data_IF_987338873794
#
_entry.id   IF_987338873794
#
_cell.length_a   1.000
_cell.length_b   1.000
_cell.length_c   1.000
_cell.angle_alpha   90.00
_cell.angle_beta   90.00
_cell.angle_gamma   90.00
#
_symmetry.space_group_name_H-M   'P 1'
#
loop_
_entity.id
_entity.type
_entity.pdbx_description
1 polymer ?
#
# COMPACT_ATOMS: atom_id res chain seq x y z
N UNK A 1 -17.51 -0.42 8.41
CA UNK A 1 -17.98 -0.78 7.63
C UNK A 1 -17.69 1.07 6.85
N UNK A 2 -17.32 1.09 5.55
CA UNK A 2 -17.28 2.54 4.82
C UNK A 2 -18.09 2.51 3.60
N UNK A 3 -18.56 3.59 4.09
CA UNK A 3 -19.72 3.68 2.44
C UNK A 3 -18.43 3.95 1.44
N UNK A 4 -19.42 2.85 0.11
CA UNK A 4 -18.17 2.72 -1.02
C UNK A 4 -18.30 4.16 -1.68
N UNK A 5 -19.72 5.25 -1.38
CA UNK A 5 -19.56 6.02 -1.83
C UNK A 5 -18.20 7.34 -1.64
N UNK A 6 -18.28 7.06 -0.20
CA UNK A 6 -17.05 7.90 0.51
C UNK A 6 -15.65 7.28 -0.21
N UNK A 7 -15.23 6.15 -0.69
CA UNK A 7 -14.26 5.61 -0.89
C UNK A 7 -13.88 6.28 -2.73
N UNK A 8 -14.80 5.99 -3.05
CA UNK A 8 -15.18 6.79 -4.72
C UNK A 8 -14.62 8.10 -4.53
N UNK A 9 -15.60 9.21 -3.65
CA UNK A 9 -15.07 10.65 -3.15
C UNK A 9 -13.53 10.29 -2.97
N UNK A 10 -13.06 9.77 -2.07
CA UNK A 10 -11.26 10.19 -1.54
C UNK A 10 -10.52 9.36 -3.00
N UNK A 11 -10.89 8.72 -3.74
CA UNK A 11 -10.27 7.98 -5.02
C UNK A 11 -10.48 9.28 -5.95
N UNK A 12 -11.25 9.84 -6.14
CA UNK A 12 -11.89 10.74 -7.19
C UNK A 12 -10.39 12.19 -6.95
N UNK A 13 -10.71 12.40 -5.52
CA UNK A 13 -9.76 13.63 -5.06
C UNK A 13 -8.14 13.24 -5.25
N UNK A 14 -8.15 12.14 -4.88
CA UNK A 14 -6.04 11.37 -4.90
C UNK A 14 -6.13 11.60 -6.46
N UNK A 15 -7.15 11.47 -7.56
CA UNK A 15 -6.79 11.87 -9.30
C UNK A 15 -6.88 13.23 -9.29
N UNK A 16 -7.50 14.28 -8.86
CA UNK A 16 -7.26 15.44 -8.86
C UNK A 16 -6.30 16.10 -8.34
N UNK A 17 -5.47 15.52 -7.52
CA UNK A 17 -4.10 15.37 -6.64
C UNK A 17 -2.79 15.38 -7.55
N UNK A 18 -3.30 14.51 -8.14
CA UNK A 18 -2.29 13.91 -9.70
C UNK A 18 -1.16 12.62 -8.47
N UNK A 19 -2.00 12.19 -7.77
CA UNK A 19 -1.34 11.37 -6.55
C UNK A 19 -1.85 9.68 -7.35
N UNK A 20 -3.08 9.48 -7.89
CA UNK A 20 -3.34 8.16 -8.74
C UNK A 20 -3.22 8.68 -10.15
N UNK A 21 -3.31 7.78 -10.94
CA UNK A 21 -3.40 7.59 -12.97
C UNK A 21 -4.81 7.65 -12.71
N UNK A 22 -5.50 8.03 -13.47
CA UNK A 22 -7.08 8.25 -13.83
C UNK A 22 -7.10 6.99 -14.98
N UNK A 23 -6.49 6.57 -15.82
CA UNK A 23 -5.81 5.36 -16.47
C UNK A 23 -6.54 4.00 -16.01
N UNK A 24 -6.55 3.63 -14.14
CA UNK A 24 -6.34 2.52 -13.52
C UNK A 24 -8.24 3.04 -12.62
N UNK A 25 -8.56 4.09 -12.78
CA UNK A 25 -9.68 4.37 -12.07
C UNK A 25 -11.18 3.21 -11.75
N UNK A 26 -11.31 2.54 -12.73
CA UNK A 26 -12.24 1.53 -13.10
C UNK A 26 -11.65 0.15 -11.92
N UNK A 27 -10.30 0.15 -11.86
CA UNK A 27 -9.38 -0.91 -10.57
C UNK A 27 -9.71 -0.39 -9.50
N UNK A 28 -9.19 0.69 -8.80
CA UNK A 28 -9.15 1.20 -7.53
C UNK A 28 -10.13 0.50 -6.67
N UNK A 29 -11.88 0.07 -6.95
CA UNK A 29 -12.25 -0.77 -6.52
C UNK A 29 -11.90 -2.08 -5.71
N UNK A 30 -11.07 -2.75 -6.22
CA UNK A 30 -10.63 -4.08 -6.52
C UNK A 30 -9.84 -3.82 -5.15
N UNK A 31 -9.07 -2.97 -5.01
CA UNK A 31 -8.17 -2.01 -3.62
C UNK A 31 -9.01 -2.20 -2.19
N UNK A 32 -10.16 -1.67 -2.39
CA UNK A 32 -10.65 -1.16 -1.17
C UNK A 32 -11.68 -2.37 -0.82
N UNK A 33 -11.73 -3.36 -1.95
CA UNK A 33 -12.64 -4.68 -1.41
C UNK A 33 -12.14 -5.27 -0.48
N UNK A 34 -10.40 -6.02 -1.37
CA UNK A 34 -9.21 -6.49 -0.47
C UNK A 34 -8.70 -6.05 0.97
N UNK A 35 -8.77 -4.68 0.87
CA UNK A 35 -8.31 -4.28 2.28
C UNK A 35 -9.57 -4.29 2.63
N UNK A 36 -10.77 -3.85 2.78
CA UNK A 36 -11.58 -4.01 3.90
C UNK A 36 -12.42 -5.77 4.20
N UNK A 37 -12.03 -6.68 3.24
CA UNK A 37 -11.88 -8.20 3.32
C UNK A 37 -11.11 -8.46 4.38
N UNK A 38 -10.01 -8.20 4.89
CA UNK A 38 -8.92 -7.91 5.43
C UNK A 38 -8.97 -7.16 6.81
N UNK A 39 -9.20 -5.97 6.24
CA UNK A 39 -9.12 -4.54 7.78
C UNK A 39 -10.61 -5.58 8.80
N UNK A 40 -11.76 -5.90 7.74
CA UNK A 40 -12.93 -6.30 8.81
C UNK A 40 -11.95 -7.97 10.00
N UNK A 41 -11.06 -8.46 9.53
CA UNK A 41 -10.87 -9.66 10.15
C UNK A 41 -10.21 -8.89 11.64
N UNK A 42 -9.32 -7.82 11.07
CA UNK A 42 -8.64 -7.46 12.41
C UNK A 42 -8.39 -6.24 13.20
N UNK A 43 -9.96 -5.33 12.76
CA UNK A 43 -10.00 -3.99 13.23
C UNK A 43 -10.33 -4.23 14.47
N UNK A 44 -9.67 -3.32 15.43
CA UNK A 44 -9.35 -3.20 16.52
C UNK A 44 -9.60 -2.12 16.80
N UNK A 45 -11.03 -0.89 16.95
CA UNK A 45 -11.38 0.21 17.17
C UNK A 45 -9.96 1.01 18.09
N UNK A 46 -10.00 0.24 19.36
CA UNK A 46 -9.01 1.03 20.42
C UNK A 46 -7.19 0.81 19.69
N UNK A 47 -6.81 0.50 18.61
CA UNK A 47 -5.88 0.09 18.06
C UNK A 47 -5.12 0.78 16.62
N UNK A 48 -5.94 1.86 16.44
CA UNK A 48 -6.10 2.21 15.17
C UNK A 48 -4.70 1.95 14.13
N UNK A 49 -3.47 2.62 14.98
CA UNK A 49 -1.80 2.20 14.51
C UNK A 49 -1.63 0.82 13.82
N UNK A 50 -2.16 -0.05 14.97
CA UNK A 50 -1.75 -1.59 14.47
C UNK A 50 -2.60 -2.03 13.61
N UNK A 51 -3.73 -1.19 13.66
CA UNK A 51 -4.89 -1.71 12.45
C UNK A 51 -3.96 -1.23 10.96
N UNK A 52 -3.60 -0.13 10.88
CA UNK A 52 -2.91 0.50 9.73
C UNK A 52 -1.65 -0.02 9.41
N UNK A 53 -1.09 -0.74 10.44
CA UNK A 53 0.69 -1.13 10.01
C UNK A 53 0.31 -3.00 9.51
N UNK A 54 -0.74 -3.75 9.94
CA UNK A 54 -1.57 -5.06 9.82
C UNK A 54 -1.81 -5.17 7.96
N UNK A 55 -2.69 -3.81 7.87
CA UNK A 55 -3.33 -3.52 6.99
C UNK A 55 -2.09 -3.35 5.89
N UNK A 56 -1.75 -2.32 6.47
CA UNK A 56 0.10 -2.30 5.26
C UNK A 56 0.69 -3.44 5.11
N UNK A 57 0.54 -3.94 5.83
CA UNK A 57 1.91 -5.18 5.68
C UNK A 57 0.89 -6.35 4.63
N UNK A 58 -0.39 -6.59 4.82
CA UNK A 58 -1.20 -7.07 4.10
C UNK A 58 -0.98 -6.67 2.62
N UNK A 59 -1.56 -5.35 2.44
CA UNK A 59 -1.32 -4.66 1.04
C UNK A 59 -0.01 -5.09 0.17
N UNK A 60 0.92 -5.11 0.75
CA UNK A 60 2.29 -5.10 0.15
C UNK A 60 2.16 -6.62 0.03
N UNK A 61 1.77 -7.76 0.97
CA UNK A 61 1.93 -8.73 0.23
C UNK A 61 1.11 -9.21 -1.24
N UNK A 62 -0.43 -8.76 -0.67
CA UNK A 62 -1.14 -9.17 -2.09
C UNK A 62 -0.69 -8.32 -3.40
N UNK A 63 0.17 -6.99 -3.10
CA UNK A 63 0.64 -6.72 -4.65
C UNK A 63 1.60 -7.04 -5.01
N UNK A 64 2.89 -8.08 -3.88
CA UNK A 64 4.23 -9.07 -4.54
C UNK A 64 2.80 -9.69 -5.15
N UNK A 65 1.91 -10.63 -4.54
CA UNK A 65 1.07 -11.34 -5.20
C UNK A 65 0.74 -11.49 -6.95
N UNK A 66 0.37 -10.11 -7.19
CA UNK A 66 -0.25 -9.42 -8.51
C UNK A 66 1.05 -8.86 -9.14
N UNK A 67 2.16 -8.74 -8.60
CA UNK A 67 3.62 -9.12 -9.48
C UNK A 67 3.98 -9.99 -9.74
N UNK A 68 3.75 -11.23 -8.93
CA UNK A 68 4.01 -12.57 -9.92
C UNK A 68 2.99 -12.92 -10.94
N UNK A 69 2.00 -12.49 -11.07
CA UNK A 69 1.08 -12.57 -11.71
C UNK A 69 1.46 -11.66 -13.35
N UNK A 70 2.59 -11.02 -13.38
CA UNK A 70 2.89 -9.89 -14.64
C UNK A 70 1.81 -8.48 -14.85
N UNK A 71 0.98 -7.97 -13.43
CA UNK A 71 0.79 -6.65 -12.97
C UNK A 71 2.07 -5.67 -13.17
N UNK A 72 1.48 -4.50 -14.11
CA UNK A 72 2.54 -3.52 -14.56
C UNK A 72 2.73 -3.02 -13.91
N UNK A 73 4.06 -2.48 -13.07
CA UNK A 73 4.66 -1.78 -12.18
C UNK A 73 4.12 -0.62 -11.75
N UNK A 74 3.29 0.07 -12.88
CA UNK A 74 2.94 0.95 -13.06
C UNK A 74 1.67 1.11 -11.89
N UNK A 75 0.55 0.42 -12.10
CA UNK A 75 -0.61 -0.12 -11.76
C UNK A 75 -0.53 -0.59 -10.50
N UNK A 76 0.76 -1.39 -10.10
CA UNK A 76 1.08 -1.65 -8.82
C UNK A 76 1.20 -0.93 -7.97
N UNK A 77 2.15 0.43 -8.39
CA UNK A 77 2.36 1.68 -7.70
C UNK A 77 0.99 2.35 -7.33
N UNK A 78 0.25 2.35 -8.53
CA UNK A 78 -1.42 3.36 -8.43
C UNK A 78 -2.16 2.40 -7.27
N UNK A 79 -2.22 1.19 -7.19
CA UNK A 79 -2.60 0.52 -5.87
C UNK A 79 -2.05 0.27 -4.60
N UNK A 80 -0.86 0.35 -4.53
CA UNK A 80 -0.10 0.78 -3.43
C UNK A 80 -0.49 2.26 -3.04
N UNK A 81 -0.52 3.15 -3.41
CA UNK A 81 -0.54 4.65 -3.10
C UNK A 81 -1.79 4.49 -2.77
N UNK A 82 -3.27 4.08 -3.65
CA UNK A 82 -4.90 3.66 -3.43
C UNK A 82 -5.12 3.17 -2.09
N UNK A 83 -4.46 2.02 -1.67
CA UNK A 83 -4.51 1.28 -0.58
C UNK A 83 -4.03 1.57 0.76
N UNK A 84 -3.09 2.52 0.52
CA UNK A 84 -2.41 3.62 2.01
C UNK A 84 -3.40 4.47 2.20
N UNK A 85 -4.00 5.34 1.53
CA UNK A 85 -4.62 6.39 1.22
C UNK A 85 -6.39 5.84 1.97
N UNK A 86 -6.37 4.57 1.88
CA UNK A 86 -8.18 3.61 2.32
C UNK A 86 -7.70 3.29 3.63
N UNK A 87 -6.02 2.83 4.18
CA UNK A 87 -5.75 2.62 5.48
C UNK A 87 -5.90 4.34 6.16
N UNK A 88 -5.47 5.22 5.53
CA UNK A 88 -5.00 6.45 6.35
C UNK A 88 -6.25 7.01 6.68
N UNK A 89 -7.56 6.35 6.04
CA UNK A 89 -8.50 7.22 5.84
C UNK A 89 -9.04 6.28 7.24
N UNK A 90 -9.19 5.19 7.12
CA UNK A 90 -9.96 4.18 8.40
C UNK A 90 -9.16 4.54 9.75
N UNK A 91 -7.76 5.13 9.57
CA UNK A 91 -7.19 6.01 10.93
C UNK A 91 -7.55 6.54 11.12
N UNK A 92 -7.43 7.83 10.07
CA UNK A 92 -8.48 9.04 10.38
C UNK A 92 -10.34 8.91 11.36
N UNK A 93 -10.32 8.45 10.72
CA UNK A 93 -12.06 8.04 11.21
C UNK A 93 -12.32 7.04 12.58
N UNK A 94 -10.98 6.32 12.74
CA UNK A 94 -11.18 5.45 13.84
C UNK A 94 -10.47 6.43 14.89
N UNK A 95 -9.89 7.57 15.15
CA UNK A 95 -8.93 8.57 15.88
C UNK A 95 -10.53 10.04 16.14
N UNK A 96 -10.89 9.80 15.27
CA UNK A 96 -11.87 11.12 15.40
C UNK A 96 -13.02 11.01 14.44
N UNK A 97 -14.32 10.37 15.31
CA UNK A 97 -15.36 10.17 14.67
C UNK A 97 -16.83 11.29 14.26
N UNK A 98 -16.37 12.33 14.88
CA UNK A 98 -17.32 13.39 14.70
C UNK A 98 -17.00 14.60 13.45
N UNK A 99 -15.77 14.05 13.02
CA UNK A 99 -15.51 15.02 11.91
C UNK A 99 -16.55 14.84 10.67
N UNK A 100 -16.93 15.86 10.24
CA UNK A 100 -18.07 15.76 8.50
C UNK A 100 -16.71 14.92 7.58
N UNK A 101 -17.67 14.16 6.52
CA UNK A 101 -16.83 13.53 5.98
C UNK A 101 -15.87 13.79 4.67
N UNK A 102 -16.01 15.22 4.35
CA UNK A 102 -15.23 16.16 3.62
C UNK A 102 -13.44 16.83 4.35
N UNK A 103 -14.19 16.82 5.19
CA UNK A 103 -12.57 17.43 6.33
C UNK A 103 -12.22 16.06 7.02
N UNK A 104 -13.04 14.71 6.47
CA UNK A 104 -12.09 13.52 6.87
C UNK A 104 -11.37 13.31 5.30
N UNK A 105 -11.64 13.64 4.55
CA UNK A 105 -11.01 13.30 2.87
C UNK A 105 -9.85 14.19 2.95
N UNK A 106 -9.70 15.62 3.69
CA UNK A 106 -9.09 16.50 3.44
C UNK A 106 -7.64 16.16 4.43
N UNK A 107 -8.25 15.62 5.24
CA UNK A 107 -7.35 15.59 6.95
C UNK A 107 -6.52 13.94 6.06
N UNK A 108 -7.13 13.27 5.65
CA UNK A 108 -6.64 11.94 5.27
C UNK A 108 -5.52 12.01 4.28
N UNK A 109 -5.73 13.21 3.23
CA UNK A 109 -4.67 13.07 2.11
C UNK A 109 -3.65 14.48 3.15
N UNK A 110 -4.07 15.19 4.02
CA UNK A 110 -2.73 15.96 4.97
C UNK A 110 -1.85 14.88 5.61
N UNK A 111 -2.45 13.94 6.08
CA UNK A 111 -1.91 12.89 6.76
C UNK A 111 -0.69 12.10 5.98
N UNK A 112 -2.11 11.82 5.05
CA UNK A 112 -1.02 11.18 3.68
C UNK A 112 0.29 11.33 3.22
N UNK A 113 0.30 12.62 2.61
CA UNK A 113 0.99 13.77 1.99
C UNK A 113 2.49 13.82 3.17
N UNK A 114 1.73 13.60 4.32
CA UNK A 114 2.72 14.26 5.79
C UNK A 114 3.52 12.98 5.86
N UNK A 115 3.35 11.65 5.64
CA UNK A 115 4.29 10.34 5.49
C UNK A 115 4.47 10.22 4.54
N UNK A 116 5.16 11.28 3.44
CA UNK A 116 5.26 11.08 2.06
C UNK A 116 4.47 9.91 1.02
N UNK A 117 3.38 9.17 1.66
CA UNK A 117 3.05 8.34 0.99
C UNK A 117 2.63 8.34 -0.67
N UNK A 118 2.61 9.64 -1.15
CA UNK A 118 2.13 9.76 -2.68
C UNK A 118 3.61 9.89 -3.36
N UNK A 119 4.56 9.42 -2.65
CA UNK A 119 5.80 9.10 -3.26
C UNK A 119 6.29 7.66 -2.96
N UNK A 120 5.68 6.97 -2.75
CA UNK A 120 5.30 6.12 -2.52
C UNK A 120 5.44 5.03 -3.93
N UNK A 121 6.40 3.80 -4.15
CA UNK A 121 6.34 3.47 -5.12
C UNK A 121 6.53 1.48 -4.95
N UNK A 122 6.12 0.89 -5.77
CA UNK A 122 6.43 -0.51 -5.65
C UNK A 122 7.12 -0.97 -5.73
N UNK A 123 8.12 -1.43 -5.26
CA UNK A 123 9.33 -2.34 -5.38
C UNK A 123 8.87 -3.72 -5.05
N UNK A 124 8.88 -4.94 -6.48
CA UNK A 124 8.79 -6.00 -6.11
C UNK A 124 10.21 -6.48 -6.07
N UNK A 125 10.29 -7.24 -4.64
CA UNK A 125 11.44 -7.66 -4.10
C UNK A 125 11.93 -8.84 -4.51
N UNK A 126 12.30 -8.63 -6.04
CA UNK A 126 12.96 -9.89 -7.22
C UNK A 126 14.17 -10.27 -6.42
N UNK A 127 14.61 -9.28 -5.82
CA UNK A 127 16.51 -9.89 -5.47
C UNK A 127 16.52 -10.51 -4.26
N UNK A 128 15.77 -10.78 -3.33
CA UNK A 128 15.50 -11.86 -2.47
C UNK A 128 15.59 -13.35 -3.19
N UNK A 129 15.79 -13.80 -4.49
CA UNK A 129 15.78 -15.05 -5.04
C UNK A 129 17.41 -15.17 -5.71
N UNK A 130 18.46 -13.63 -5.46
CA UNK A 130 19.78 -14.35 -5.83
C UNK A 130 20.52 -13.66 -4.74
N UNK A 131 20.74 -14.03 -3.53
CA UNK A 131 21.97 -14.62 -2.70
C UNK A 131 22.14 -15.40 -2.36
N UNK A 132 22.82 -16.20 -4.10
CA UNK A 132 23.71 -17.42 -4.17
C UNK A 132 24.80 -16.86 -3.17
N UNK A 133 25.37 -17.66 -2.16
CA UNK A 133 26.79 -16.92 -1.74
C UNK A 133 27.94 -16.90 -2.95
N UNK A 134 28.60 -16.03 -2.63
CA UNK A 134 29.67 -15.61 -3.56
C UNK A 134 30.54 -16.95 -3.41
N UNK A 135 30.59 -17.57 -3.94
CA UNK A 135 31.96 -18.61 -4.18
C UNK A 135 33.39 -18.05 -4.42
N UNK A 136 34.21 -18.10 -2.93
CA UNK A 136 34.82 -17.54 -3.03
C UNK A 136 36.43 -18.29 -3.89
N UNK A 137 36.92 -17.98 -5.36
CA UNK A 137 37.72 -19.00 -5.82
C UNK A 137 39.40 -19.05 -5.22
N UNK A 138 39.39 -19.77 -4.11
CA UNK A 138 40.52 -20.43 -3.51
C UNK A 138 41.57 -20.85 -4.59
N UNK A 139 42.18 -20.08 -5.59
CA UNK A 139 43.44 -20.23 -6.20
C UNK A 139 44.70 -20.91 -5.44
N UNK A 140 45.14 -22.43 -6.37
CA UNK A 140 45.70 -23.41 -6.01
C UNK A 140 47.08 -22.33 -6.02
N UNK A 141 47.93 -22.55 -4.60
CA UNK A 141 49.43 -22.66 -4.98
C UNK A 141 49.85 -23.82 -4.63
N UNK A 142 50.30 -24.48 -5.28
CA UNK A 142 51.25 -25.84 -5.39
C UNK A 142 52.71 -25.49 -4.65
N UNK A 143 53.25 -26.14 -3.79
CA UNK A 143 55.08 -26.69 -3.98
C UNK A 143 55.87 -26.31 -2.73
N UNK A 144 56.37 -27.12 -1.79
CA UNK A 144 57.33 -26.97 -1.14
C UNK A 144 58.06 -26.35 -0.57
N UNK A 145 58.35 -26.72 0.76
CA UNK A 145 59.78 -27.35 0.84
C UNK A 145 60.08 -27.82 2.25
#
# INVERSE_FOLDING_TARGET
MTDSALIQKLNARLIDEGILDRTFEENYSIVYQKLNEEIFKIENPSLPEINFELGEKFLKNWLTGLSHQGISQDKLTNYLRCGLAHLSYEYIKSNDQEIEIDDKIESTIVFFKNRNFERSFFRSNDKEKMAAPKSIPTQKAAGKK
#
